data_IF_891224802987
#
_entry.id   IF_891224802987
#
_cell.length_a   1.000
_cell.length_b   1.000
_cell.length_c   1.000
_cell.angle_alpha   90.00
_cell.angle_beta   90.00
_cell.angle_gamma   90.00
#
_symmetry.space_group_name_H-M   'P 1'
#
loop_
_entity.id
_entity.type
_entity.pdbx_description
1 polymer ?
#
# COMPACT_ATOMS: atom_id res chain seq x y z
N UNK A 1 7.08 3.26 -13.44
CA UNK A 1 8.14 1.55 -13.28
C UNK A 1 9.16 1.07 -13.73
N UNK A 2 10.59 1.51 -13.48
CA UNK A 2 11.42 1.69 -14.35
C UNK A 2 12.14 0.03 -13.98
N UNK A 3 12.44 -1.19 -14.56
CA UNK A 3 13.18 -1.76 -14.01
C UNK A 3 14.60 -1.08 -14.34
N UNK A 4 15.30 -1.24 -13.13
CA UNK A 4 16.47 -0.40 -12.78
C UNK A 4 17.52 -1.49 -13.07
N UNK A 5 17.85 -1.56 -14.48
CA UNK A 5 19.05 -2.33 -14.39
C UNK A 5 20.57 -1.58 -14.44
N UNK A 6 20.66 -1.71 -12.97
CA UNK A 6 21.90 -1.23 -12.02
C UNK A 6 22.54 -2.33 -11.38
N UNK A 7 23.71 -3.16 -12.45
CA UNK A 7 24.57 -3.71 -11.81
C UNK A 7 25.37 -2.97 -10.64
N UNK A 8 25.27 -3.80 -9.46
CA UNK A 8 26.09 -3.39 -8.13
C UNK A 8 26.91 -4.84 -8.00
N UNK A 9 28.44 -4.85 -8.50
CA UNK A 9 28.98 -5.62 -7.82
C UNK A 9 29.43 -4.99 -5.98
N UNK A 10 29.23 -5.69 -5.08
CA UNK A 10 29.72 -6.29 -3.97
C UNK A 10 28.57 -7.08 -3.24
N UNK A 11 29.71 -8.64 -3.58
CA UNK A 11 29.16 -9.55 -2.37
C UNK A 11 29.41 -9.85 -0.91
N UNK A 12 28.16 -10.48 -0.30
CA UNK A 12 28.48 -11.24 0.73
C UNK A 12 28.40 -11.73 0.32
N UNK A 13 28.87 -12.79 0.89
CA UNK A 13 29.00 -14.51 0.79
C UNK A 13 28.56 -14.89 1.93
N UNK A 14 27.38 -15.69 1.96
CA UNK A 14 27.02 -16.18 3.35
C UNK A 14 27.17 -18.04 2.56
N UNK A 15 28.10 -18.63 3.05
CA UNK A 15 28.08 -19.92 2.93
C UNK A 15 27.11 -20.62 3.82
N UNK A 16 25.93 -21.75 3.01
CA UNK A 16 25.18 -22.26 3.27
C UNK A 16 25.65 -23.77 4.00
N UNK A 17 25.44 -24.60 4.55
CA UNK A 17 26.06 -25.90 4.98
C UNK A 17 25.02 -27.06 4.69
N UNK A 18 25.23 -28.07 3.84
CA UNK A 18 24.99 -28.91 3.61
C UNK A 18 24.65 -30.04 4.40
N UNK A 19 23.70 -30.33 5.38
CA UNK A 19 23.81 -31.69 5.96
C UNK A 19 22.51 -32.35 5.42
N UNK A 20 22.39 -33.57 4.57
CA UNK A 20 21.63 -34.62 4.42
C UNK A 20 20.76 -34.69 5.77
N UNK A 21 19.76 -34.91 6.10
CA UNK A 21 19.14 -35.72 6.96
C UNK A 21 17.98 -36.97 6.77
N UNK A 22 17.99 -37.53 7.10
CA UNK A 22 17.71 -38.64 6.63
C UNK A 22 15.97 -39.16 6.84
N UNK A 23 14.77 -39.72 6.16
CA UNK A 23 13.61 -40.22 6.52
C UNK A 23 13.87 -40.95 8.30
N UNK A 24 12.93 -40.11 8.71
CA UNK A 24 12.48 -41.01 10.16
C UNK A 24 11.21 -40.08 10.16
N UNK A 25 10.09 -41.57 10.76
CA UNK A 25 8.84 -41.06 10.49
C UNK A 25 8.31 -40.33 12.10
N UNK A 26 8.14 -39.45 11.94
CA UNK A 26 7.65 -38.08 13.04
C UNK A 26 6.29 -38.45 12.90
N UNK A 27 5.87 -38.85 14.06
CA UNK A 27 4.24 -38.78 14.58
C UNK A 27 3.84 -37.31 15.11
N UNK A 28 3.51 -36.65 14.07
CA UNK A 28 2.86 -35.22 14.30
C UNK A 28 1.53 -35.35 14.66
N UNK A 29 1.45 -35.04 16.30
CA UNK A 29 0.15 -35.36 16.64
C UNK A 29 -0.10 -34.86 17.48
N UNK A 30 -0.74 -33.34 17.68
CA UNK A 30 -1.19 -32.94 19.28
C UNK A 30 -0.23 -31.68 20.31
N UNK A 31 -0.11 -30.98 19.26
CA UNK A 31 0.97 -29.49 19.47
C UNK A 31 0.17 -28.29 18.72
N UNK A 32 -0.19 -28.44 17.74
CA UNK A 32 -0.58 -27.16 17.16
C UNK A 32 -2.80 -26.43 17.47
N UNK A 33 -3.14 -27.22 18.14
CA UNK A 33 -4.05 -27.09 18.88
C UNK A 33 -4.50 -25.88 19.77
N UNK A 34 -3.49 -25.46 20.25
CA UNK A 34 -3.59 -24.54 21.73
C UNK A 34 -3.73 -22.98 21.56
N UNK A 35 -3.00 -22.46 20.40
CA UNK A 35 -2.61 -21.11 20.06
C UNK A 35 -3.87 -20.21 19.49
N UNK A 36 -4.35 -20.86 18.94
CA UNK A 36 -5.99 -20.05 19.09
C UNK A 36 -7.25 -20.06 19.78
N UNK A 37 -8.11 -18.94 19.57
CA UNK A 37 -8.90 -19.14 20.82
C UNK A 37 -10.35 -18.31 20.01
N UNK A 38 -11.40 -19.04 20.24
CA UNK A 38 -12.59 -17.72 19.64
C UNK A 38 -12.86 -16.37 20.31
N UNK A 39 -13.03 -15.37 20.38
CA UNK A 39 -13.42 -14.30 20.27
C UNK A 39 -14.80 -13.84 21.08
N UNK A 40 -15.07 -13.42 21.81
CA UNK A 40 -16.38 -13.66 22.84
C UNK A 40 -17.06 -12.29 21.82
N UNK A 41 -16.70 -11.04 21.59
CA UNK A 41 -17.31 -10.06 21.03
C UNK A 41 -17.10 -10.30 19.58
N UNK A 42 -18.04 -10.61 18.90
CA UNK A 42 -18.42 -11.24 17.08
C UNK A 42 -17.85 -12.57 16.89
N UNK A 43 -17.39 -13.51 17.37
CA UNK A 43 -16.92 -14.62 17.26
C UNK A 43 -15.97 -15.21 16.10
N UNK A 44 -15.31 -14.16 16.21
CA UNK A 44 -13.65 -14.32 15.11
C UNK A 44 -12.72 -15.27 15.89
N UNK A 45 -11.45 -15.37 15.22
CA UNK A 45 -10.37 -16.00 15.96
C UNK A 45 -9.27 -15.49 16.08
N UNK A 46 -8.92 -15.49 17.26
CA UNK A 46 -7.67 -14.67 17.52
C UNK A 46 -6.21 -15.50 18.21
N UNK A 47 -5.13 -15.29 18.19
CA UNK A 47 -4.01 -15.70 18.69
C UNK A 47 -3.53 -15.51 20.27
N UNK A 48 -3.50 -16.28 21.14
CA UNK A 48 -3.50 -16.18 22.49
C UNK A 48 -2.51 -15.14 22.66
N UNK A 49 -1.49 -15.05 21.85
CA UNK A 49 -0.02 -13.45 21.98
C UNK A 49 -0.37 -12.67 21.45
N UNK A 50 -1.82 -12.62 20.88
CA UNK A 50 -2.40 -10.71 20.32
C UNK A 50 -2.76 -9.85 21.79
N UNK A 51 -2.15 -8.85 21.65
CA UNK A 51 -3.20 -7.94 22.54
C UNK A 51 -3.97 -7.20 22.19
N UNK A 52 -5.38 -7.42 22.38
CA UNK A 52 -6.69 -7.55 21.97
C UNK A 52 -7.85 -6.22 22.91
N UNK A 53 -7.96 -5.09 23.07
CA UNK A 53 -8.93 -4.51 23.90
C UNK A 53 -9.59 -5.46 24.20
N UNK A 54 -10.68 -5.40 25.05
CA UNK A 54 -11.83 -6.50 25.44
C UNK A 54 -13.26 -5.35 24.50
N UNK A 55 -12.76 -4.29 24.31
CA UNK A 55 -13.95 -3.68 23.78
C UNK A 55 -13.80 -3.73 21.89
N UNK A 56 -13.42 -4.57 21.07
CA UNK A 56 -12.62 -5.01 20.14
C UNK A 56 -14.21 -5.68 19.57
N UNK A 57 -14.10 -5.49 18.39
CA UNK A 57 -14.99 -6.27 17.79
C UNK A 57 -14.52 -7.22 16.83
N UNK A 58 -14.21 -8.89 16.90
CA UNK A 58 -13.91 -9.29 15.91
C UNK A 58 -14.91 -10.17 15.13
N UNK A 59 -15.50 -10.39 13.82
CA UNK A 59 -16.67 -10.93 13.40
C UNK A 59 -16.08 -12.13 13.29
N UNK A 60 -17.06 -13.28 12.94
CA UNK A 60 -16.31 -14.34 12.20
C UNK A 60 -16.15 -14.68 11.35
N UNK A 61 -15.29 -15.59 11.49
CA UNK A 61 -14.53 -15.95 9.96
C UNK A 61 -12.99 -14.89 10.14
N UNK A 62 -13.27 -14.08 10.49
CA UNK A 62 -11.89 -13.07 11.06
C UNK A 62 -10.83 -13.43 11.67
N UNK A 63 -9.85 -13.42 11.37
CA UNK A 63 -8.52 -14.36 12.05
C UNK A 63 -7.50 -12.89 12.38
N UNK A 64 -7.08 -13.24 14.04
CA UNK A 64 -5.54 -12.04 14.12
C UNK A 64 -4.90 -13.06 15.02
N UNK A 65 -3.51 -12.55 14.00
CA UNK A 65 -2.50 -13.18 14.52
C UNK A 65 -1.39 -13.00 15.80
N UNK A 66 -0.43 -14.17 15.68
CA UNK A 66 0.06 -13.47 16.99
C UNK A 66 1.00 -12.23 16.79
N UNK A 67 0.62 -11.92 18.19
CA UNK A 67 1.44 -10.64 18.56
C UNK A 67 0.99 -9.09 18.02
N UNK A 68 -0.09 -8.98 16.92
CA UNK A 68 -0.91 -8.03 16.89
C UNK A 68 -1.65 -7.29 17.85
N UNK A 69 -2.25 -6.04 17.56
CA UNK A 69 -2.28 -5.09 18.94
C UNK A 69 -3.72 -4.49 18.37
N UNK A 70 -4.64 -4.43 19.04
CA UNK A 70 -5.73 -3.72 18.27
C UNK A 70 -6.26 -2.98 19.60
N UNK A 71 -6.47 -1.82 19.32
CA UNK A 71 -6.85 -1.22 20.37
C UNK A 71 -8.48 -0.62 20.35
N UNK A 72 -8.53 0.33 21.89
CA UNK A 72 -10.78 0.03 21.55
C UNK A 72 -11.13 0.38 20.52
N UNK A 73 -12.13 -0.29 20.35
CA UNK A 73 -13.58 0.27 19.82
C UNK A 73 -13.24 0.20 18.28
N UNK A 74 -12.07 -1.02 18.35
CA UNK A 74 -11.88 -1.22 16.60
C UNK A 74 -12.64 -2.47 15.94
N UNK A 75 -13.29 -2.56 14.91
CA UNK A 75 -14.15 -3.56 14.29
C UNK A 75 -13.19 -4.28 13.26
N UNK A 76 -13.56 -5.61 13.12
CA UNK A 76 -12.81 -6.48 12.31
C UNK A 76 -13.82 -7.07 11.67
N UNK A 77 -14.08 -6.91 10.13
CA UNK A 77 -14.72 -7.53 9.48
C UNK A 77 -14.79 -9.01 9.52
N UNK A 78 -15.77 -9.62 8.63
CA UNK A 78 -15.88 -11.11 8.43
C UNK A 78 -14.52 -11.40 7.29
N UNK A 79 -13.89 -12.05 6.98
CA UNK A 79 -12.67 -12.82 6.46
C UNK A 79 -11.60 -12.35 6.63
N UNK A 80 -11.34 -10.97 7.15
CA UNK A 80 -10.41 -10.46 7.66
C UNK A 80 -9.36 -11.05 8.05
N UNK A 81 -8.07 -10.85 7.73
CA UNK A 81 -6.70 -11.50 8.08
C UNK A 81 -6.18 -10.29 8.83
N UNK A 82 -5.26 -10.21 10.17
CA UNK A 82 -4.72 -9.26 10.69
C UNK A 82 -3.71 -10.39 10.80
N UNK A 83 -2.59 -9.82 10.13
CA UNK A 83 -1.25 -10.96 10.18
C UNK A 83 -0.26 -10.42 11.56
N UNK A 84 0.69 -11.00 11.75
CA UNK A 84 1.26 -10.64 12.70
C UNK A 84 1.99 -9.39 12.91
N UNK A 85 1.81 -8.99 14.34
CA UNK A 85 2.59 -7.87 14.62
C UNK A 85 1.94 -6.21 14.25
N UNK A 86 0.62 -6.86 13.13
CA UNK A 86 -0.04 -5.78 12.95
C UNK A 86 -0.78 -4.82 14.31
N UNK A 87 -0.79 -3.09 13.80
CA UNK A 87 -1.13 -2.64 15.07
C UNK A 87 -2.18 -1.90 14.53
N UNK A 88 -3.26 -1.81 14.97
CA UNK A 88 -4.21 -0.98 14.16
C UNK A 88 -5.05 -0.09 16.02
N UNK A 89 -5.27 1.16 15.38
CA UNK A 89 -5.22 2.45 16.65
C UNK A 89 -6.95 2.49 16.67
N UNK A 90 -7.28 3.16 17.90
CA UNK A 90 -8.62 2.90 18.31
C UNK A 90 -9.04 3.16 17.88
N UNK A 91 -11.02 2.98 17.29
CA UNK A 91 -11.82 3.54 16.81
C UNK A 91 -11.56 3.38 15.13
N UNK A 92 -11.09 2.03 14.98
CA UNK A 92 -10.72 1.71 13.56
C UNK A 92 -11.65 0.99 12.86
N UNK A 93 -12.09 1.25 11.39
CA UNK A 93 -13.29 0.01 10.87
C UNK A 93 -12.23 -0.97 9.90
N UNK A 94 -12.47 -1.92 10.16
CA UNK A 94 -11.94 -2.62 8.82
C UNK A 94 -12.86 -3.82 8.21
N UNK A 95 -13.32 -3.64 6.81
CA UNK A 95 -13.94 -4.15 6.57
C UNK A 95 -13.98 -5.52 6.36
N UNK A 96 -14.81 -6.46 5.25
CA UNK A 96 -14.83 -7.75 4.76
C UNK A 96 -13.87 -8.50 4.17
N UNK A 97 -12.88 -8.87 4.01
CA UNK A 97 -11.97 -9.87 3.50
C UNK A 97 -10.53 -8.61 3.08
N UNK A 98 -10.53 -8.32 4.08
CA UNK A 98 -9.64 -7.55 4.21
C UNK A 98 -7.96 -8.20 4.42
N UNK A 99 -6.76 -8.11 3.90
CA UNK A 99 -5.78 -8.89 3.91
C UNK A 99 -4.39 -7.42 4.86
N UNK A 100 -4.03 -7.63 6.05
CA UNK A 100 -3.63 -6.67 6.88
C UNK A 100 -1.96 -7.73 6.98
N UNK A 101 -0.63 -7.18 6.57
CA UNK A 101 0.28 -7.62 7.25
C UNK A 101 1.39 -7.10 7.06
N UNK A 102 2.88 -6.90 8.00
CA UNK A 102 3.87 -5.64 8.31
C UNK A 102 2.99 -4.09 8.49
N UNK A 103 1.97 -3.97 8.90
CA UNK A 103 1.87 -2.55 8.43
C UNK A 103 1.20 -1.86 10.05
N UNK A 104 1.13 -0.54 10.50
CA UNK A 104 0.68 0.03 11.02
C UNK A 104 -0.78 0.98 10.89
N UNK A 105 -1.83 1.11 11.42
CA UNK A 105 -2.61 1.94 11.01
C UNK A 105 -2.88 2.26 12.25
N UNK A 106 -3.08 3.79 12.28
CA UNK A 106 -3.56 4.76 12.85
C UNK A 106 -4.99 4.69 13.64
N UNK A 107 -5.61 5.91 14.33
CA UNK A 107 -6.27 6.31 14.70
C UNK A 107 -7.60 6.67 14.10
N UNK A 108 -9.51 5.90 14.18
CA UNK A 108 -10.36 6.61 13.60
C UNK A 108 -9.88 6.07 12.28
N UNK A 109 -9.86 5.32 11.49
CA UNK A 109 -9.68 5.03 9.84
C UNK A 109 -10.51 4.08 9.64
N UNK A 110 -10.82 3.93 8.13
CA UNK A 110 -12.26 3.16 7.81
C UNK A 110 -11.49 2.57 6.20
N UNK A 111 -11.26 1.08 6.51
CA UNK A 111 -10.42 0.55 5.46
C UNK A 111 -12.04 -0.67 5.18
N UNK A 112 -11.54 -0.09 3.73
CA UNK A 112 -13.33 -0.76 3.10
C UNK A 112 -12.39 -2.20 2.54
N UNK A 113 -13.56 -2.72 1.64
CA UNK A 113 -13.56 -3.95 1.82
C UNK A 113 -12.60 -4.68 1.00
N UNK A 114 -11.46 -5.86 0.50
CA UNK A 114 -10.89 -6.36 -0.03
C UNK A 114 -9.40 -5.49 -0.35
N UNK A 115 -9.54 -4.46 0.14
CA UNK A 115 -8.39 -4.04 0.77
C UNK A 115 -6.76 -4.94 1.47
N UNK A 116 -5.73 -4.58 0.73
CA UNK A 116 -4.35 -5.79 1.03
C UNK A 116 -3.39 -4.12 1.19
N UNK A 117 -2.62 -4.26 2.60
CA UNK A 117 -1.71 -3.38 3.25
C UNK A 117 -0.59 -4.05 3.44
N UNK A 118 0.44 -3.90 3.10
CA UNK A 118 1.76 -4.33 3.50
C UNK A 118 2.46 -5.15 3.19
N UNK A 119 1.81 -5.76 1.60
CA UNK A 119 2.69 -6.51 0.75
C UNK A 119 3.48 -6.36 0.13
N UNK A 120 4.74 -6.87 -0.25
CA UNK A 120 5.85 -6.85 -0.83
C UNK A 120 5.32 -6.00 -1.99
N UNK A 121 6.41 -4.97 -1.93
CA UNK A 121 6.06 -4.05 -3.44
C UNK A 121 7.03 -5.26 -4.52
N UNK A 122 6.79 -4.30 -5.75
CA UNK A 122 7.69 -5.00 -6.86
C UNK A 122 8.69 -4.69 -7.40
N UNK A 123 9.80 -5.67 -6.34
CA UNK A 123 10.70 -5.19 -6.33
C UNK A 123 11.57 -6.48 -6.57
N UNK A 124 12.56 -6.27 -8.28
CA UNK A 124 13.25 -7.72 -8.49
C UNK A 124 14.38 -6.89 -9.10
N UNK A 125 15.38 -7.76 -9.07
CA UNK A 125 16.91 -7.26 -9.77
C UNK A 125 17.02 -8.51 -10.92
N UNK A 126 17.55 -8.29 -11.90
CA UNK A 126 18.30 -9.50 -12.93
C UNK A 126 19.86 -9.55 -12.45
N UNK A 127 19.84 -10.98 -11.79
CA UNK A 127 21.46 -11.50 -11.84
C UNK A 127 22.29 -11.63 -12.78
N UNK A 128 23.92 -11.99 -12.75
CA UNK A 128 24.61 -12.00 -13.97
C UNK A 128 24.25 -13.61 -15.06
N UNK A 129 23.23 -14.25 -14.35
CA UNK A 129 22.74 -15.43 -15.11
C UNK A 129 21.04 -14.47 -15.99
N UNK A 130 20.41 -13.83 -15.51
CA UNK A 130 19.58 -13.53 -16.05
C UNK A 130 18.54 -13.87 -15.72
N UNK A 131 18.71 -14.34 -13.95
CA UNK A 131 17.25 -14.81 -13.38
C UNK A 131 17.05 -13.65 -12.67
N UNK A 132 15.46 -13.57 -12.39
CA UNK A 132 14.74 -12.66 -11.80
C UNK A 132 14.77 -12.52 -10.17
N UNK A 133 15.51 -11.95 -9.55
CA UNK A 133 15.61 -12.02 -7.95
C UNK A 133 15.04 -11.42 -7.25
N UNK A 134 13.97 -11.73 -6.33
CA UNK A 134 13.24 -10.56 -5.54
C UNK A 134 13.94 -10.03 -4.69
N UNK A 135 14.26 -9.01 -4.88
CA UNK A 135 14.37 -7.76 -3.28
C UNK A 135 13.46 -7.65 -2.24
N UNK A 136 14.33 -8.29 -1.11
CA UNK A 136 13.31 -8.07 0.35
C UNK A 136 12.70 -6.43 0.52
N UNK A 137 11.75 -6.92 0.91
CA UNK A 137 11.36 -6.02 1.26
C UNK A 137 10.57 -6.56 3.03
N UNK A 138 11.24 -5.56 3.53
CA UNK A 138 11.66 -5.18 5.14
C UNK A 138 10.90 -4.76 6.33
N UNK A 139 10.42 -3.46 5.55
CA UNK A 139 10.04 -2.75 6.83
C UNK A 139 8.85 -2.83 6.53
N UNK A 140 7.71 -1.62 6.63
CA UNK A 140 6.18 -1.43 7.14
C UNK A 140 5.16 -0.79 6.32
N UNK A 141 4.45 -0.74 5.87
CA UNK A 141 3.13 0.28 5.62
C UNK A 141 2.50 0.92 7.12
N UNK A 142 2.43 2.62 6.98
CA UNK A 142 2.59 2.95 8.04
C UNK A 142 0.98 3.74 7.39
N UNK A 143 -0.13 3.60 7.89
CA UNK A 143 -1.22 4.63 7.85
C UNK A 143 -1.46 5.64 8.75
N UNK A 144 -1.22 6.97 8.86
CA UNK A 144 -1.54 7.87 9.69
C UNK A 144 -3.43 7.63 10.67
N UNK A 145 -3.68 8.85 10.64
CA UNK A 145 -5.01 8.75 11.76
C UNK A 145 -6.17 9.59 10.62
N UNK A 146 -7.36 9.10 11.00
CA UNK A 146 -8.82 9.76 10.34
C UNK A 146 -8.23 9.06 8.67
N UNK A 147 -7.10 8.04 8.20
CA UNK A 147 -7.43 7.44 6.68
C UNK A 147 -8.77 6.91 6.66
N UNK A 148 -9.08 6.93 5.12
CA UNK A 148 -10.19 5.93 4.47
C UNK A 148 -9.68 5.47 3.58
N UNK A 149 -9.67 4.38 3.06
CA UNK A 149 -9.20 3.25 1.95
C UNK A 149 -9.91 2.72 1.45
N UNK A 150 -10.72 3.50 0.02
CA UNK A 150 -11.57 2.36 -0.72
C UNK A 150 -11.47 1.15 -1.03
N UNK A 151 -12.00 0.58 -1.51
CA UNK A 151 -12.17 -0.91 -1.65
C UNK A 151 -11.30 -1.40 -2.50
N UNK A 152 -10.74 -2.33 -2.61
CA UNK A 152 -9.69 -3.03 -3.57
C UNK A 152 -8.47 -2.43 -3.49
N UNK A 153 -8.39 -1.57 -3.21
CA UNK A 153 -6.48 -0.40 -2.95
C UNK A 153 -5.57 -1.50 -2.03
N UNK A 154 -4.57 -1.31 -3.03
CA UNK A 154 -3.55 -2.22 -2.23
C UNK A 154 -2.21 -0.85 -1.76
N UNK A 155 -1.93 -1.24 -0.81
CA UNK A 155 -0.51 -0.88 -0.17
C UNK A 155 0.41 -1.51 0.04
N UNK A 156 1.52 -1.20 -0.52
CA UNK A 156 2.71 -1.91 -0.37
C UNK A 156 3.71 -2.02 0.60
N UNK A 157 4.53 -2.42 1.08
CA UNK A 157 5.60 -2.28 2.60
C UNK A 157 6.67 -1.70 1.93
N UNK A 158 7.50 -0.72 2.70
CA UNK A 158 8.52 -0.21 2.39
C UNK A 158 9.92 -1.23 1.79
N UNK A 159 11.20 -1.29 1.60
CA UNK A 159 12.59 -1.46 1.38
C UNK A 159 13.35 -1.32 2.25
N UNK A 160 13.52 0.24 1.98
CA UNK A 160 14.49 0.96 2.96
C UNK A 160 13.77 1.96 3.41
N UNK A 161 13.03 2.77 3.33
CA UNK A 161 11.97 3.26 3.75
C UNK A 161 10.70 2.87 4.62
N UNK A 162 9.57 3.02 4.74
CA UNK A 162 8.40 3.01 4.95
C UNK A 162 7.02 3.19 4.08
N UNK A 163 6.37 2.69 3.38
CA UNK A 163 5.40 3.54 2.85
C UNK A 163 4.61 4.08 4.00
N UNK A 164 4.64 5.49 3.68
CA UNK A 164 3.40 6.14 4.62
C UNK A 164 2.64 6.68 3.94
N UNK A 165 0.96 7.31 4.67
CA UNK A 165 0.07 7.47 4.33
C UNK A 165 -0.16 8.80 5.64
N UNK A 166 -0.38 9.70 5.19
CA UNK A 166 -0.31 10.95 6.01
C UNK A 166 -1.69 11.17 6.22
N UNK A 167 -2.06 11.75 8.09
CA UNK A 167 -3.26 11.86 8.11
C UNK A 167 -4.33 12.48 7.51
N UNK A 168 -5.25 11.83 7.76
CA UNK A 168 -7.06 12.89 6.65
C UNK A 168 -6.28 12.25 5.57
N UNK A 169 -6.11 11.53 4.91
CA UNK A 169 -6.01 11.46 3.47
C UNK A 169 -7.42 10.07 3.33
N UNK A 170 -7.38 10.40 2.03
CA UNK A 170 -8.41 9.40 1.37
C UNK A 170 -8.14 8.74 0.27
N UNK A 171 -8.28 7.74 0.25
CA UNK A 171 -7.96 6.55 -0.92
C UNK A 171 -9.33 6.12 -1.52
N UNK A 172 -9.65 6.63 -2.77
CA UNK A 172 -11.21 5.40 -3.44
C UNK A 172 -10.56 4.47 -3.17
N UNK A 173 -11.46 3.55 -4.08
CA UNK A 173 -11.55 2.50 -5.26
C UNK A 173 -10.42 1.90 -5.94
N UNK A 174 -9.47 1.06 -5.59
CA UNK A 174 -8.69 0.28 -6.56
C UNK A 174 -7.16 1.08 -6.82
N UNK A 175 -7.17 2.08 -6.19
CA UNK A 175 -5.85 2.69 -5.99
C UNK A 175 -4.63 1.60 -5.26
N UNK A 176 -3.79 1.74 -6.38
CA UNK A 176 -2.19 1.29 -6.29
C UNK A 176 -1.26 2.47 -5.99
N UNK A 177 -0.58 1.93 -4.23
CA UNK A 177 0.44 2.59 -3.86
C UNK A 177 1.51 1.57 -4.00
N UNK A 178 2.38 2.16 -4.31
CA UNK A 178 3.93 1.43 -4.69
C UNK A 178 4.61 1.29 -3.36
N UNK A 179 5.83 0.77 -3.28
CA UNK A 179 6.89 0.71 -2.38
C UNK A 179 7.71 1.96 -1.84
N UNK A 180 7.32 2.24 -0.69
CA UNK A 180 8.14 3.48 -0.01
C UNK A 180 7.76 4.66 -0.65
N UNK A 181 6.14 4.99 -0.81
CA UNK A 181 5.75 5.45 -1.16
C UNK A 181 5.35 6.59 -0.07
N UNK A 182 5.75 7.88 0.14
CA UNK A 182 5.18 8.96 1.30
C UNK A 182 4.26 10.15 0.62
N UNK A 183 2.82 9.94 1.10
CA UNK A 183 1.86 10.76 0.56
C UNK A 183 1.82 11.51 1.98
N UNK A 184 1.73 13.23 2.02
CA UNK A 184 1.20 14.12 3.08
C UNK A 184 -0.22 13.91 3.77
N UNK A 185 -0.71 14.86 4.59
CA UNK A 185 -2.13 14.77 5.19
C UNK A 185 -2.87 15.76 4.10
N UNK A 186 -3.76 14.91 4.38
CA UNK A 186 -5.28 15.74 3.73
C UNK A 186 -5.24 15.13 2.16
N UNK A 187 -4.75 14.39 1.86
CA UNK A 187 -4.69 13.71 0.40
C UNK A 187 -5.74 13.65 0.06
N UNK A 188 -6.34 13.82 -1.29
CA UNK A 188 -7.36 13.17 -1.53
C UNK A 188 -6.78 12.45 -3.07
N UNK A 189 -7.53 10.62 -3.50
CA UNK A 189 -6.77 9.89 -4.76
C UNK A 189 -8.23 9.33 -4.93
N UNK A 190 -8.46 9.88 -6.18
CA UNK A 190 -10.00 9.41 -6.71
C UNK A 190 -9.31 7.88 -7.41
N UNK A 191 -10.95 7.18 -7.87
CA UNK A 191 -10.54 5.56 -8.00
C UNK A 191 -9.39 5.51 -9.24
N UNK A 192 -8.64 4.18 -8.94
CA UNK A 192 -7.58 3.75 -10.23
C UNK A 192 -6.28 4.98 -10.82
N UNK A 193 -5.97 5.15 -9.06
CA UNK A 193 -5.20 6.23 -9.05
C UNK A 193 -3.94 5.30 -8.59
N UNK A 194 -2.67 5.47 -9.66
CA UNK A 194 -1.43 5.01 -9.67
C UNK A 194 -0.25 5.63 -9.19
N UNK A 195 -0.02 4.71 -7.89
CA UNK A 195 1.53 5.83 -7.83
C UNK A 195 2.44 4.83 -7.49
N UNK A 196 3.67 5.22 -8.71
CA UNK A 196 4.60 3.69 -8.58
C UNK A 196 5.76 4.52 -7.39
N UNK A 197 6.85 3.43 -7.39
CA UNK A 197 7.44 3.37 -6.20
C UNK A 197 7.95 4.58 -5.66
N UNK A 198 8.95 4.52 -4.59
CA UNK A 198 9.46 5.83 -4.42
C UNK A 198 9.20 7.47 -4.36
N UNK A 199 7.92 7.49 -4.79
CA UNK A 199 7.11 8.74 -4.68
C UNK A 199 7.13 9.37 -3.42
N UNK A 200 7.20 10.63 -3.89
CA UNK A 200 6.57 11.40 -2.12
C UNK A 200 5.91 12.76 -2.96
N UNK A 201 4.94 13.17 -2.08
CA UNK A 201 4.01 13.54 -2.03
C UNK A 201 3.79 14.66 -0.82
N UNK A 202 3.58 15.97 -1.29
CA UNK A 202 3.15 16.85 0.04
C UNK A 202 1.57 16.83 0.22
N UNK A 203 1.36 17.71 1.39
CA UNK A 203 -0.04 17.68 1.87
C UNK A 203 -1.22 17.97 0.72
N UNK A 204 -2.40 17.94 0.80
CA UNK A 204 -3.68 18.44 0.38
C UNK A 204 -3.49 18.14 -1.33
N UNK A 205 -2.70 17.42 -1.58
CA UNK A 205 -2.43 17.06 -3.39
C UNK A 205 -3.75 16.48 -3.45
N UNK A 206 -4.84 16.39 -4.66
CA UNK A 206 -5.81 15.77 -5.48
C UNK A 206 -5.11 15.34 -6.17
N UNK A 207 -5.35 13.84 -6.71
CA UNK A 207 -5.80 13.06 -7.89
C UNK A 207 -6.86 13.11 -8.19
N UNK A 208 -7.05 13.64 -9.37
CA UNK A 208 -8.32 12.86 -10.41
C UNK A 208 -7.95 11.31 -10.65
N UNK A 209 -9.35 11.16 -11.30
CA UNK A 209 -9.44 9.51 -11.25
C UNK A 209 -8.43 9.07 -12.42
N UNK A 210 -7.65 7.78 -12.34
CA UNK A 210 -6.64 6.83 -13.10
C UNK A 210 -5.39 7.89 -13.27
N UNK A 211 -5.20 8.70 -12.15
CA UNK A 211 -3.75 9.47 -12.61
C UNK A 211 -2.82 8.74 -12.13
N UNK A 212 -2.01 8.95 -13.00
CA UNK A 212 -0.36 7.83 -12.87
C UNK A 212 0.64 8.79 -12.34
N UNK A 213 1.25 8.42 -11.81
CA UNK A 213 2.81 9.27 -11.28
C UNK A 213 4.10 8.10 -11.59
N UNK A 214 4.86 8.63 -11.87
CA UNK A 214 6.22 7.67 -12.04
C UNK A 214 7.18 7.37 -10.74
N UNK A 215 7.55 6.33 -10.99
CA UNK A 215 8.81 6.42 -9.71
C UNK A 215 9.49 7.25 -10.20
N UNK A 216 10.31 7.80 -8.52
CA UNK A 216 11.41 8.72 -7.86
C UNK A 216 11.09 10.00 -8.34
N UNK A 217 9.55 10.24 -8.60
CA UNK A 217 8.91 11.65 -8.08
C UNK A 217 8.95 12.61 -6.99
N UNK A 218 8.47 14.11 -6.77
CA UNK A 218 8.47 14.50 -5.86
C UNK A 218 7.29 15.71 -6.36
N UNK A 219 6.57 15.68 -5.77
CA UNK A 219 5.23 16.41 -6.09
C UNK A 219 4.60 17.43 -4.72
N UNK A 220 4.43 18.79 -4.91
CA UNK A 220 4.74 19.91 -3.71
C UNK A 220 2.91 19.80 -3.38
N UNK A 221 3.04 20.11 -1.89
CA UNK A 221 1.69 20.43 -1.58
C UNK A 221 0.30 21.29 -2.18
N UNK A 222 -0.64 21.10 -2.36
CA UNK A 222 -1.92 21.85 -3.37
C UNK A 222 -1.79 21.85 -4.60
N UNK A 223 -1.03 20.94 -5.31
CA UNK A 223 -1.36 20.66 -6.21
C UNK A 223 -2.55 19.37 -7.03
N UNK A 224 -3.36 19.74 -8.10
CA UNK A 224 -4.50 18.98 -8.16
C UNK A 224 -4.35 18.74 -9.63
N UNK A 225 -4.15 17.63 -9.85
CA UNK A 225 -4.54 15.98 -11.39
C UNK A 225 -5.16 16.48 -11.64
N UNK A 226 -4.96 16.64 -12.86
CA UNK A 226 -7.18 16.01 -13.75
C UNK A 226 -6.92 15.02 -14.05
N UNK A 227 -8.21 14.62 -14.46
CA UNK A 227 -8.28 13.04 -14.78
C UNK A 227 -7.50 12.22 -15.52
N UNK A 228 -6.87 10.97 -15.75
CA UNK A 228 -6.06 10.70 -16.74
C UNK A 228 -4.65 11.18 -16.89
N UNK A 229 -4.08 11.93 -15.89
CA UNK A 229 -3.13 12.68 -15.92
C UNK A 229 -1.70 12.07 -15.56
N UNK A 230 -0.84 12.14 -16.50
CA UNK A 230 0.35 11.28 -16.04
C UNK A 230 1.72 12.31 -15.62
N UNK A 231 1.86 11.87 -14.94
CA UNK A 231 3.83 13.08 -14.02
C UNK A 231 4.50 11.68 -14.31
N UNK A 232 5.43 12.60 -15.12
CA UNK A 232 7.05 12.17 -15.52
C UNK A 232 7.86 13.06 -14.98
N UNK A 233 7.39 13.99 -13.79
CA UNK A 233 8.96 14.63 -13.47
C UNK A 233 8.32 15.40 -12.39
N UNK A 234 9.46 15.99 -11.58
CA UNK A 234 8.90 16.51 -10.41
C UNK A 234 8.40 17.79 -10.51
N UNK A 235 7.07 17.85 -9.82
CA UNK A 235 6.43 19.52 -9.51
C UNK A 235 6.51 19.61 -8.26
N UNK A 236 7.00 21.08 -8.33
CA UNK A 236 7.73 22.16 -7.53
C UNK A 236 6.70 22.77 -6.75
N UNK A 237 5.97 23.30 -7.74
CA UNK A 237 4.32 24.33 -7.77
C UNK A 237 3.52 23.99 -7.50
N UNK A 238 2.47 24.56 -6.31
CA UNK A 238 1.13 24.35 -5.96
C UNK A 238 0.40 24.44 -7.20
N UNK A 239 -0.68 24.06 -7.90
CA UNK A 239 -1.57 24.58 -8.55
C UNK A 239 -2.31 23.31 -9.47
N UNK A 240 -2.75 23.88 -10.58
CA UNK A 240 -3.68 22.65 -11.40
C UNK A 240 -2.64 22.25 -12.50
N UNK A 241 -2.60 20.55 -12.55
CA UNK A 241 -1.54 20.15 -13.85
C UNK A 241 -3.10 19.21 -14.08
N UNK A 242 -2.27 19.03 -15.65
CA UNK A 242 -3.27 18.31 -16.59
C UNK A 242 -2.42 17.76 -17.74
N UNK A 243 -2.44 16.18 -18.57
CA UNK A 243 -2.25 15.62 -19.36
C UNK A 243 -1.11 14.00 -19.40
N UNK A 244 -0.65 14.11 -20.41
CA UNK A 244 0.22 13.14 -20.28
C UNK A 244 1.84 14.08 -21.32
N UNK A 245 2.87 14.34 -20.80
CA UNK A 245 2.89 14.14 -19.74
C UNK A 245 2.04 15.67 -18.82
N UNK A 246 1.81 15.74 -17.50
CA UNK A 246 1.33 16.36 -16.66
C UNK A 246 2.01 17.83 -17.00
N UNK A 247 1.24 18.96 -17.24
CA UNK A 247 1.94 20.44 -17.27
C UNK A 247 0.85 21.32 -16.81
N UNK A 248 1.15 22.84 -16.60
CA UNK A 248 0.01 23.47 -16.21
C UNK A 248 -1.25 23.60 -16.53
N UNK A 249 -2.42 23.36 -15.89
CA UNK A 249 -3.61 23.01 -16.76
C UNK A 249 -3.99 24.10 -17.75
N UNK A 250 -3.21 24.96 -17.96
CA UNK A 250 -4.05 26.39 -19.01
C UNK A 250 -2.72 25.83 -20.38
N UNK A 251 -1.53 25.40 -19.68
CA UNK A 251 -0.44 24.96 -20.78
C UNK A 251 -1.22 23.43 -21.66
N UNK A 252 -1.52 22.64 -20.85
CA UNK A 252 -2.52 21.42 -21.35
C UNK A 252 -3.57 22.06 -22.02
N UNK A 253 -4.66 22.85 -21.77
CA UNK A 253 -5.78 22.73 -22.62
C UNK A 253 -5.23 24.07 -23.72
N UNK A 254 -4.66 24.67 -24.00
CA UNK A 254 -4.05 25.01 -25.18
C UNK A 254 -3.27 24.32 -25.93
N UNK A 255 -2.67 22.94 -25.76
CA UNK A 255 -2.00 22.17 -26.06
C UNK A 255 -3.08 20.97 -27.30
N UNK A 256 -4.79 20.93 -25.92
CA UNK A 256 -5.55 20.15 -26.53
C UNK A 256 -6.23 20.79 -27.56
N UNK A 257 -6.07 21.95 -27.52
CA UNK A 257 -7.15 22.98 -28.35
C UNK A 257 -6.46 23.10 -29.19
N UNK A 258 -5.00 23.48 -29.81
CA UNK A 258 -4.12 23.42 -30.45
C UNK A 258 -4.29 21.89 -31.47
N UNK A 259 -4.17 20.93 -30.82
CA UNK A 259 -4.35 19.66 -31.55
C UNK A 259 -5.50 18.95 -32.48
N UNK A 260 -6.60 19.55 -31.70
CA UNK A 260 -7.66 19.43 -32.49
C UNK A 260 -8.03 20.68 -33.57
N UNK A 261 -7.57 22.07 -33.74
CA UNK A 261 -7.22 22.38 -34.95
C UNK A 261 -6.58 22.36 -35.75
N UNK A 262 -5.18 21.19 -35.57
CA UNK A 262 -4.47 20.80 -36.65
C UNK A 262 -5.09 19.64 -37.20
N UNK A 263 -6.08 18.75 -36.14
CA UNK A 263 -6.49 17.92 -36.83
C UNK A 263 -7.83 17.92 -37.89
N UNK A 264 -8.37 18.98 -37.87
CA UNK A 264 -9.57 19.81 -38.98
C UNK A 264 -8.73 19.99 -39.92
N UNK A 265 -7.21 20.66 -39.87
CA UNK A 265 -7.21 20.97 -41.03
C UNK A 265 -6.42 19.98 -41.85
N UNK A 266 -5.70 18.55 -41.48
CA UNK A 266 -5.03 17.92 -42.53
C UNK A 266 -6.08 16.68 -43.22
N UNK A 267 -7.21 17.63 -43.84
CA UNK A 267 -8.64 16.86 -44.02
C UNK A 267 -8.77 17.18 -45.81
N UNK A 268 -7.38 18.10 -46.09
CA UNK A 268 -7.67 18.81 -47.61
C UNK A 268 -6.05 18.47 -48.53
#
# INVERSE_FOLDING_TARGET
MAISVKRLSHLISLKRPTKHFGVSNYSASSTFQIEYSKWNNGGGTFHKSACIDPTVLIEIGAVVHSKAVLGPNVHVGSGTVVGPEVTIGHSTKIGYNVGLINCRIGDSCVVHHGVCIGQDGFGFFVDDKGNMMKKPQLLKAVIGNHVEIGANTCIDRGSWRDTVIGDHSKLDNLVQIGHNVVIGKGCMLCGQAGIAGSVTMGDYITLGGRVAIRDHVSIASKVRLAANSCVTKDITEPGDYGGFPAVPIHEWRRQVACRYRISKKAIL
#
